data_IF_574318045501
#
_entry.id   IF_574318045501
#
_cell.length_a   1.000
_cell.length_b   1.000
_cell.length_c   1.000
_cell.angle_alpha   90.00
_cell.angle_beta   90.00
_cell.angle_gamma   90.00
#
_symmetry.space_group_name_H-M   'P 1'
#
loop_
_entity.id
_entity.type
_entity.pdbx_description
1 polymer ?
#
# COMPACT_ATOMS: atom_id res chain seq x y z
N UNK A 1 -25.67 -11.38 17.86
CA UNK A 1 -24.57 -12.32 16.38
C UNK A 1 -24.90 -11.45 15.17
N UNK A 2 -23.61 -11.67 14.39
CA UNK A 2 -23.97 -10.39 13.23
C UNK A 2 -23.65 -11.59 12.41
N UNK A 3 -24.00 -11.49 11.31
CA UNK A 3 -24.72 -12.49 10.23
C UNK A 3 -23.66 -11.89 9.07
N UNK A 4 -23.41 -10.98 8.17
CA UNK A 4 -23.10 -10.11 7.96
C UNK A 4 -22.17 -9.19 8.29
N UNK A 5 -20.77 -9.07 7.84
CA UNK A 5 -19.96 -8.40 8.00
C UNK A 5 -19.17 -7.42 7.04
N UNK A 6 -19.10 -5.93 6.89
CA UNK A 6 -18.25 -5.60 5.21
C UNK A 6 -17.03 -4.44 6.19
N UNK A 7 -15.91 -4.90 5.21
CA UNK A 7 -15.13 -3.97 5.47
C UNK A 7 -13.85 -3.50 4.32
N UNK A 8 -13.49 -2.31 4.10
CA UNK A 8 -12.95 -1.65 3.75
C UNK A 8 -11.20 -1.57 3.77
N UNK A 9 -10.44 -1.36 3.46
CA UNK A 9 -9.37 -1.29 3.61
C UNK A 9 -8.16 -0.61 2.45
N UNK A 10 -7.09 0.09 2.83
CA UNK A 10 -6.15 1.21 2.41
C UNK A 10 -5.38 0.92 2.30
N UNK A 11 -3.97 0.07 1.59
CA UNK A 11 -2.83 0.10 1.62
C UNK A 11 -2.10 0.71 0.84
N UNK A 12 -0.91 1.45 1.74
CA UNK A 12 0.09 2.47 1.39
C UNK A 12 -0.71 3.90 1.10
N UNK A 13 -1.85 4.31 2.00
CA UNK A 13 -2.48 5.55 2.09
C UNK A 13 -1.71 6.75 1.95
N UNK A 14 -0.76 6.90 2.43
CA UNK A 14 0.12 7.97 1.83
C UNK A 14 1.13 8.07 0.70
N UNK A 15 1.18 6.98 -0.20
CA UNK A 15 1.82 6.39 -1.42
C UNK A 15 3.36 7.35 -1.45
N UNK A 16 3.84 7.01 0.06
CA UNK A 16 4.87 8.26 0.40
C UNK A 16 6.12 7.21 -0.69
N UNK A 17 6.13 7.13 -2.33
CA UNK A 17 7.11 6.25 -2.68
C UNK A 17 8.38 7.39 -3.00
N UNK A 18 10.00 6.82 -3.23
CA UNK A 18 10.89 7.86 -3.71
C UNK A 18 10.46 8.44 -4.99
N UNK A 19 10.18 9.74 -5.40
CA UNK A 19 10.10 10.43 -6.24
C UNK A 19 11.14 11.05 -7.32
N UNK A 20 12.38 10.69 -7.10
CA UNK A 20 13.73 10.76 -7.76
C UNK A 20 14.60 9.78 -7.64
N UNK A 21 14.00 8.58 -8.08
CA UNK A 21 14.88 7.12 -7.82
C UNK A 21 15.87 7.33 -9.31
N UNK A 22 15.84 7.62 -10.07
CA UNK A 22 16.20 8.42 -11.43
C UNK A 22 17.48 9.06 -11.30
N UNK A 23 17.65 9.86 -10.35
CA UNK A 23 18.17 11.48 -10.48
C UNK A 23 19.43 11.11 -9.48
N UNK A 24 20.61 11.64 -10.34
CA UNK A 24 21.90 11.74 -9.49
C UNK A 24 23.12 10.72 -9.49
N UNK A 25 23.76 11.02 -10.16
CA UNK A 25 25.25 9.99 -10.09
C UNK A 25 25.89 9.21 -9.35
N UNK A 26 25.69 9.86 -7.62
CA UNK A 26 26.04 9.58 -6.56
C UNK A 26 24.79 8.91 -6.04
N UNK A 27 23.83 8.61 -6.26
CA UNK A 27 22.88 7.93 -5.70
C UNK A 27 23.17 6.51 -4.91
N UNK A 28 22.93 5.97 -4.52
CA UNK A 28 23.00 4.86 -3.60
C UNK A 28 22.47 3.80 -4.67
N UNK A 29 22.44 2.79 -5.45
CA UNK A 29 21.54 2.07 -6.06
C UNK A 29 20.86 1.52 -5.83
N UNK A 30 20.93 0.54 -4.33
CA UNK A 30 20.50 -0.06 -3.66
C UNK A 30 19.15 0.61 -2.60
N UNK A 31 19.54 2.00 -2.16
CA UNK A 31 18.85 2.32 -1.54
C UNK A 31 17.82 3.22 -2.00
N UNK A 32 16.09 2.24 -1.78
CA UNK A 32 15.45 2.73 -2.14
C UNK A 32 14.01 2.71 -0.68
N UNK A 33 13.61 4.32 -0.52
CA UNK A 33 12.65 4.36 0.20
C UNK A 33 11.16 4.59 -0.12
N UNK A 34 10.38 3.49 0.72
CA UNK A 34 8.70 3.62 0.51
C UNK A 34 8.48 2.46 0.20
N UNK A 35 6.97 2.39 0.25
CA UNK A 35 6.06 0.86 0.30
C UNK A 35 6.72 0.39 -0.84
N UNK A 36 7.12 -1.37 -0.74
CA UNK A 36 7.57 -2.06 -1.57
C UNK A 36 6.16 -2.32 -2.71
N UNK A 37 4.94 -2.01 -2.49
CA UNK A 37 3.43 -2.56 -3.31
C UNK A 37 3.12 -0.94 -3.31
N UNK A 38 2.59 -1.20 -4.36
CA UNK A 38 1.52 0.31 -5.05
C UNK A 38 0.42 0.52 -3.90
N UNK A 39 -0.31 1.46 -4.11
CA UNK A 39 -1.54 1.93 -3.60
C UNK A 39 -2.53 1.51 -3.85
N UNK A 40 -3.41 0.46 -2.84
CA UNK A 40 -4.46 -0.88 -2.92
C UNK A 40 -5.24 -0.55 -2.35
N UNK A 41 -6.51 -0.33 -2.78
CA UNK A 41 -7.86 -0.47 -2.20
C UNK A 41 -8.68 -1.86 -2.12
N UNK A 42 -9.17 -2.63 -0.59
CA UNK A 42 -9.62 -3.63 -0.75
C UNK A 42 -11.04 -3.08 -0.29
N UNK A 43 -12.22 -4.74 -0.46
CA UNK A 43 -13.28 -4.22 0.16
C UNK A 43 -13.79 -5.79 0.21
N UNK A 44 -14.00 -6.17 1.50
CA UNK A 44 -14.00 -7.32 2.16
C UNK A 44 -15.96 -7.48 2.30
N UNK A 45 -15.95 -8.45 2.36
CA UNK A 45 -17.61 -8.94 2.52
C UNK A 45 -17.77 -10.50 3.29
N UNK A 46 -17.91 -10.97 4.58
CA UNK A 46 -17.81 -11.83 5.63
C UNK A 46 -19.15 -12.33 6.11
N UNK A 47 -19.64 -13.74 5.51
CA UNK A 47 -20.60 -14.17 6.25
C UNK A 47 -20.63 -15.27 7.20
N UNK A 48 -21.07 -15.03 7.97
CA UNK A 48 -21.20 -15.97 9.41
C UNK A 48 -21.81 -16.32 9.89
N UNK A 49 -22.25 -17.94 10.47
CA UNK A 49 -23.53 -18.30 10.50
C UNK A 49 -24.37 -17.76 11.99
#
# INVERSE_FOLDING_TARGET
>A
MSLLSASAGIQNLLNAYQKDFDRGAQRDSNYIYGPARPRTFSIGIRLQP
#
